data_IF_296583791357
#
_entry.id   IF_296583791357
#
_cell.length_a   1.000
_cell.length_b   1.000
_cell.length_c   1.000
_cell.angle_alpha   90.00
_cell.angle_beta   90.00
_cell.angle_gamma   90.00
#
_symmetry.space_group_name_H-M   'P 1'
#
loop_
_entity.id
_entity.type
_entity.pdbx_description
1 polymer ?
#
# COMPACT_ATOMS: atom_id res chain seq x y z
N UNK A 1 9.77 6.60 32.42
CA UNK A 1 9.61 5.72 31.52
C UNK A 1 9.56 6.87 30.15
N UNK A 2 10.18 5.97 29.16
CA UNK A 2 9.88 6.11 27.65
C UNK A 2 8.70 6.41 26.94
N UNK A 3 8.18 7.83 26.77
CA UNK A 3 7.16 7.88 26.01
C UNK A 3 6.94 8.71 24.43
N UNK A 4 6.73 8.07 23.71
CA UNK A 4 6.59 9.01 22.29
C UNK A 4 8.01 8.36 21.53
N UNK A 5 8.41 7.32 22.10
CA UNK A 5 9.31 6.71 20.79
C UNK A 5 9.01 5.65 19.66
N UNK A 6 9.36 6.98 18.65
CA UNK A 6 9.05 6.60 16.89
C UNK A 6 9.63 5.42 16.33
N UNK A 7 11.04 4.98 17.13
CA UNK A 7 12.15 4.84 16.24
C UNK A 7 12.44 3.15 16.59
N UNK A 8 12.18 2.11 16.06
CA UNK A 8 12.20 0.47 16.89
C UNK A 8 14.18 0.47 16.16
N UNK A 9 14.91 0.06 17.56
CA UNK A 9 16.20 -0.05 17.64
C UNK A 9 16.82 -1.66 17.12
N UNK A 10 15.70 -2.72 17.01
CA UNK A 10 16.12 -3.62 16.70
C UNK A 10 16.93 -4.64 17.18
N UNK A 11 17.89 -3.96 18.73
CA UNK A 11 18.94 -4.23 19.33
C UNK A 11 20.06 -3.91 18.87
N UNK A 12 20.22 -3.19 17.43
CA UNK A 12 21.05 -2.64 16.54
C UNK A 12 21.96 -1.08 16.64
N UNK A 13 23.08 -0.90 16.91
CA UNK A 13 23.57 0.30 16.88
C UNK A 13 22.80 1.35 15.49
N UNK A 14 23.06 2.37 15.35
CA UNK A 14 22.33 3.45 14.07
C UNK A 14 22.71 2.99 12.89
N UNK A 15 23.69 3.09 12.82
CA UNK A 15 24.71 2.52 11.38
C UNK A 15 24.57 1.13 11.16
N UNK A 16 23.99 0.36 11.81
CA UNK A 16 23.96 -1.15 11.33
C UNK A 16 22.26 -1.53 11.41
N UNK A 17 21.64 -0.47 11.54
CA UNK A 17 20.03 -0.59 11.85
C UNK A 17 20.24 0.14 10.71
N UNK A 18 20.23 1.40 9.67
CA UNK A 18 20.15 2.05 8.82
C UNK A 18 20.77 1.12 7.50
N UNK A 19 21.76 0.33 7.60
CA UNK A 19 22.07 -0.41 6.46
C UNK A 19 21.50 -1.88 6.57
N UNK A 20 20.72 -2.23 7.58
CA UNK A 20 19.73 -3.05 7.52
C UNK A 20 18.42 -2.93 6.54
N UNK A 21 18.03 -1.75 7.28
CA UNK A 21 16.95 -1.54 6.60
C UNK A 21 17.00 -1.17 5.33
N UNK A 22 18.01 -0.33 4.20
CA UNK A 22 18.08 -0.14 3.30
C UNK A 22 18.48 -1.54 2.39
N UNK A 23 19.32 -2.80 3.00
CA UNK A 23 19.39 -4.01 2.27
C UNK A 23 18.02 -4.81 2.18
N UNK A 24 17.40 -4.72 3.16
CA UNK A 24 16.09 -5.34 3.42
C UNK A 24 15.26 -4.73 2.48
N UNK A 25 15.22 -3.22 2.18
CA UNK A 25 14.27 -2.72 1.45
C UNK A 25 14.98 -2.77 -0.15
N UNK A 26 16.11 -3.14 -0.42
CA UNK A 26 16.54 -3.32 -2.01
C UNK A 26 16.10 -5.04 -2.28
N UNK A 27 16.06 -5.25 -0.95
CA UNK A 27 15.54 -7.09 -1.41
C UNK A 27 14.09 -7.04 -2.09
N UNK A 28 13.20 -6.16 -1.03
CA UNK A 28 12.14 -6.01 -1.25
C UNK A 28 11.51 -5.25 -2.07
N UNK A 29 12.70 -4.39 -3.00
CA UNK A 29 12.13 -3.65 -4.35
C UNK A 29 12.37 -5.36 -5.55
N UNK A 30 13.44 -5.54 -5.31
CA UNK A 30 13.62 -6.43 -6.85
C UNK A 30 12.95 -7.38 -6.34
N UNK A 31 12.57 -8.69 -5.31
CA UNK A 31 11.63 -9.53 -5.19
C UNK A 31 10.28 -9.71 -4.87
N UNK A 32 10.01 -8.66 -4.39
CA UNK A 32 8.70 -7.94 -4.36
C UNK A 32 8.02 -8.55 -3.33
N UNK A 33 8.01 -9.15 -2.50
CA UNK A 33 8.05 -10.09 -1.21
C UNK A 33 9.56 -10.67 -0.72
N UNK A 34 9.52 -10.79 1.13
CA UNK A 34 10.70 -11.41 1.59
C UNK A 34 9.71 -11.63 2.94
N UNK A 35 10.05 -12.71 3.60
CA UNK A 35 10.47 -13.77 4.62
C UNK A 35 11.26 -12.84 5.92
N UNK A 36 10.68 -12.38 7.26
CA UNK A 36 11.68 -11.83 7.82
C UNK A 36 10.95 -11.97 9.30
N UNK A 37 11.49 -11.18 10.39
CA UNK A 37 10.61 -11.09 11.60
C UNK A 37 9.74 -10.15 11.42
N UNK A 38 8.37 -10.37 12.51
CA UNK A 38 7.19 -9.21 12.07
C UNK A 38 7.77 -7.84 12.75
N UNK A 39 8.93 -7.96 14.20
CA UNK A 39 9.84 -6.88 14.40
C UNK A 39 10.60 -6.16 13.08
N UNK A 40 11.07 -6.50 12.57
CA UNK A 40 11.89 -6.13 11.21
C UNK A 40 10.70 -5.76 10.22
N UNK A 41 10.02 -6.69 10.17
CA UNK A 41 9.16 -6.28 9.03
C UNK A 41 7.88 -4.67 9.40
N UNK A 42 7.28 -4.17 10.57
CA UNK A 42 6.99 -2.84 10.77
C UNK A 42 8.12 -2.05 10.80
N UNK A 43 9.40 -2.07 11.12
CA UNK A 43 10.21 -1.08 10.83
C UNK A 43 10.39 -0.82 8.93
N UNK A 44 10.33 -2.10 8.88
CA UNK A 44 10.84 -1.76 6.73
C UNK A 44 10.04 -0.86 5.92
N UNK A 45 8.41 -1.08 6.75
CA UNK A 45 6.89 -0.84 6.69
C UNK A 45 7.36 0.93 6.54
N UNK A 46 7.70 1.13 7.92
CA UNK A 46 8.25 2.85 8.09
C UNK A 46 9.21 3.30 6.96
N UNK A 47 10.54 2.29 6.76
CA UNK A 47 11.39 3.16 6.02
C UNK A 47 11.00 2.75 4.86
N UNK A 48 10.43 2.36 3.93
CA UNK A 48 9.96 2.35 2.60
C UNK A 48 9.08 2.68 2.04
N UNK A 49 7.77 3.08 3.10
CA UNK A 49 6.87 3.44 1.98
C UNK A 49 7.01 5.24 1.37
N UNK A 50 7.26 5.30 2.36
CA UNK A 50 8.15 7.86 2.20
C UNK A 50 9.11 7.44 0.68
N UNK A 51 9.63 5.99 0.57
CA UNK A 51 10.74 6.09 -0.78
C UNK A 51 9.43 5.75 -2.15
N UNK A 52 8.71 4.95 -1.49
CA UNK A 52 7.54 4.18 -2.38
C UNK A 52 7.16 5.93 -2.98
N UNK A 53 6.51 6.23 -2.60
CA UNK A 53 5.67 7.77 -2.34
C UNK A 53 6.39 8.59 -3.48
N UNK A 54 7.77 9.11 -3.16
CA UNK A 54 8.65 9.35 -3.58
C UNK A 54 9.25 8.92 -5.03
N UNK A 55 8.55 7.84 -5.34
CA UNK A 55 9.19 6.89 -6.92
C UNK A 55 7.31 7.14 -7.68
N UNK A 56 6.87 7.79 -7.14
CA UNK A 56 5.38 8.25 -7.78
C UNK A 56 5.44 9.01 -8.72
N UNK A 57 4.70 9.18 -9.98
CA UNK A 57 5.10 9.44 -10.88
C UNK A 57 4.57 11.18 -10.43
N UNK A 58 3.05 10.98 -10.20
CA UNK A 58 2.71 12.69 -9.88
C UNK A 58 3.77 13.21 -8.77
N UNK A 59 5.00 12.92 -7.76
CA UNK A 59 6.01 13.73 -7.27
C UNK A 59 7.20 13.94 -7.95
N UNK A 60 7.29 13.45 -9.43
CA UNK A 60 7.95 13.52 -10.76
C UNK A 60 7.88 14.17 -11.48
N UNK A 61 6.92 15.40 -11.61
CA UNK A 61 6.44 16.06 -12.99
C UNK A 61 7.33 16.93 -13.59
N UNK A 62 8.07 17.46 -12.60
CA UNK A 62 9.38 18.38 -13.62
C UNK A 62 10.72 17.18 -13.30
N UNK A 63 11.30 17.45 -14.50
CA UNK A 63 12.71 16.81 -14.19
C UNK A 63 14.12 16.92 -13.16
N UNK A 64 13.53 18.51 -12.42
CA UNK A 64 14.54 18.59 -11.52
C UNK A 64 13.74 17.74 -10.34
N UNK A 65 12.94 17.89 -9.74
CA UNK A 65 11.99 17.21 -8.83
C UNK A 65 12.32 15.43 -9.04
N UNK A 66 12.28 15.29 -10.33
CA UNK A 66 12.84 13.61 -10.59
C UNK A 66 14.05 13.42 -10.12
N UNK A 67 14.85 14.19 -10.87
CA UNK A 67 16.48 14.34 -10.22
C UNK A 67 16.64 14.33 -8.92
N UNK A 68 15.91 14.85 -7.86
CA UNK A 68 16.26 15.39 -6.49
C UNK A 68 15.45 14.40 -5.75
N UNK A 69 14.33 13.43 -6.09
CA UNK A 69 13.56 12.59 -5.50
C UNK A 69 14.63 10.90 -5.88
N UNK A 70 15.21 10.96 -7.35
CA UNK A 70 16.13 10.04 -7.27
C UNK A 70 17.34 9.76 -6.71
N UNK A 71 18.13 11.03 -6.14
CA UNK A 71 18.87 11.53 -5.48
C UNK A 71 18.49 10.99 -3.76
N UNK A 72 17.46 11.41 -3.34
CA UNK A 72 17.20 11.33 -2.30
C UNK A 72 16.92 9.72 -1.77
N UNK A 73 16.39 9.16 -2.64
CA UNK A 73 16.16 7.65 -2.54
C UNK A 73 17.48 6.71 -2.81
N UNK A 74 18.15 7.20 -3.49
CA UNK A 74 20.11 7.07 -3.58
C UNK A 74 20.73 6.93 -2.13
N UNK A 75 20.59 8.09 -2.02
CA UNK A 75 21.15 8.49 -0.51
C UNK A 75 20.95 7.54 1.28
N UNK A 76 19.29 6.95 0.33
CA UNK A 76 18.79 5.52 1.37
C UNK A 76 19.10 4.42 1.36
N UNK A 77 18.86 4.05 -0.25
CA UNK A 77 19.16 2.62 -0.46
C UNK A 77 20.56 2.22 -1.03
N UNK A 78 21.54 3.45 -1.61
CA UNK A 78 22.67 2.78 -2.01
C UNK A 78 23.48 1.68 -2.70
N UNK A 79 21.80 1.37 -3.72
CA UNK A 79 21.90 0.44 -4.63
C UNK A 79 21.29 1.16 -5.68
N UNK A 80 21.71 1.35 -7.21
CA UNK A 80 21.21 2.16 -8.47
C UNK A 80 20.41 0.67 -8.99
N UNK A 81 20.75 -0.42 -9.04
CA UNK A 81 19.52 -1.37 -9.47
C UNK A 81 18.39 -1.37 -8.57
N UNK A 82 18.18 -1.27 -7.51
CA UNK A 82 17.23 -0.93 -6.85
C UNK A 82 15.95 0.15 -6.87
N UNK A 83 17.34 1.17 -7.01
CA UNK A 83 16.56 2.61 -7.35
C UNK A 83 16.00 2.71 -8.93
N UNK A 84 16.36 2.22 -9.91
CA UNK A 84 16.21 2.27 -11.18
C UNK A 84 14.60 1.34 -11.30
N UNK A 85 14.62 0.20 -10.74
CA UNK A 85 13.66 -0.90 -10.95
C UNK A 85 12.08 -0.08 -9.73
N UNK A 86 12.60 1.01 -8.97
CA UNK A 86 11.76 1.49 -7.71
C UNK A 86 11.36 2.51 -8.55
N UNK A 87 11.98 3.62 -9.60
CA UNK A 87 11.22 4.40 -10.35
C UNK A 87 10.97 4.13 -12.03
N UNK A 88 10.65 2.44 -12.58
CA UNK A 88 10.23 2.16 -13.58
C UNK A 88 9.16 1.03 -12.81
N UNK A 89 8.89 0.44 -12.83
CA UNK A 89 8.63 -1.16 -12.91
C UNK A 89 7.33 -0.97 -11.46
N UNK A 90 7.87 -0.90 -10.27
CA UNK A 90 7.79 -0.11 -9.44
C UNK A 90 6.43 0.79 -9.06
N UNK A 91 7.19 1.90 -9.78
CA UNK A 91 6.32 3.13 -9.83
C UNK A 91 4.64 3.27 -10.87
N UNK A 92 5.15 2.51 -11.71
CA UNK A 92 4.00 1.89 -12.53
C UNK A 92 2.95 1.49 -12.05
N UNK A 93 3.40 0.40 -11.31
CA UNK A 93 2.36 -0.62 -11.26
C UNK A 93 1.70 0.04 -9.49
N UNK A 94 2.17 0.77 -8.71
CA UNK A 94 1.67 1.43 -7.76
C UNK A 94 0.75 2.39 -8.24
N UNK A 95 0.82 2.97 -9.43
CA UNK A 95 -0.12 3.76 -9.87
C UNK A 95 -1.00 5.24 -8.90
N UNK A 96 -1.87 5.26 -8.63
CA UNK A 96 -2.46 6.45 -8.22
C UNK A 96 -3.23 5.56 -6.71
N UNK A 97 -2.19 5.07 -6.15
CA UNK A 97 -2.60 4.50 -4.25
C UNK A 97 -1.76 5.46 -3.55
N UNK A 98 -3.04 6.09 -2.80
CA UNK A 98 -2.21 6.86 -1.82
C UNK A 98 -1.46 6.62 -0.79
N UNK A 99 -1.43 5.31 -0.84
CA UNK A 99 -0.56 4.55 0.51
C UNK A 99 -0.40 3.32 0.78
N UNK A 100 0.12 2.40 1.62
CA UNK A 100 -0.36 1.04 2.09
C UNK A 100 -0.03 0.80 1.40
N UNK A 101 1.57 0.61 0.88
CA UNK A 101 2.01 0.27 -0.43
C UNK A 101 2.53 -1.10 -0.48
N UNK A 102 2.67 -1.40 1.10
CA UNK A 102 3.18 -3.07 1.89
C UNK A 102 2.45 -3.75 2.95
N UNK A 103 1.77 -4.49 2.77
CA UNK A 103 1.81 -5.92 3.54
C UNK A 103 2.32 -6.80 4.49
N UNK A 104 1.90 -6.89 5.55
CA UNK A 104 2.64 -7.83 6.75
C UNK A 104 1.48 -9.10 7.14
N UNK A 105 1.99 -10.20 6.37
CA UNK A 105 1.67 -11.35 6.94
C UNK A 105 1.95 -12.48 7.54
N UNK A 106 1.19 -12.59 8.68
CA UNK A 106 2.17 -13.24 9.70
C UNK A 106 1.79 -14.85 9.27
N UNK A 107 3.41 -15.62 9.42
CA UNK A 107 3.16 -16.71 9.03
C UNK A 107 3.79 -17.82 10.08
N UNK A 108 3.55 -17.43 11.26
CA UNK A 108 4.01 -18.11 12.57
C UNK A 108 5.38 -17.74 13.05
N UNK A 109 5.54 -18.88 13.81
CA UNK A 109 6.76 -18.82 14.95
C UNK A 109 8.05 -19.51 14.45
N UNK A 110 9.52 -19.34 14.49
CA UNK A 110 10.20 -20.00 13.60
C UNK A 110 10.95 -21.21 14.99
N UNK A 111 11.16 -21.86 14.17
CA UNK A 111 11.88 -23.21 15.22
C UNK A 111 13.20 -22.43 15.79
N UNK A 112 13.18 -22.81 16.85
CA UNK A 112 14.82 -22.90 17.28
C UNK A 112 14.53 -21.56 18.53
N UNK A 113 14.52 -20.42 18.11
CA UNK A 113 14.15 -19.33 18.79
C UNK A 113 12.69 -18.91 18.98
N UNK A 114 11.57 -18.98 18.60
CA UNK A 114 10.35 -18.86 18.64
C UNK A 114 9.84 -17.27 17.99
N UNK A 115 11.01 -17.41 17.25
CA UNK A 115 10.46 -15.95 17.34
C UNK A 115 8.88 -15.78 16.07
N UNK A 116 8.20 -14.48 15.98
CA UNK A 116 7.58 -14.50 14.97
C UNK A 116 8.05 -13.86 13.72
N UNK A 117 8.17 -14.83 13.02
CA UNK A 117 7.80 -14.88 11.52
C UNK A 117 6.71 -14.58 10.48
N UNK A 118 6.98 -13.17 9.60
CA UNK A 118 6.17 -12.16 8.59
C UNK A 118 7.02 -12.47 7.38
N UNK A 119 6.21 -12.50 6.59
CA UNK A 119 6.56 -12.07 5.01
C UNK A 119 5.88 -10.41 4.50
N UNK A 120 6.67 -9.39 4.27
CA UNK A 120 6.03 -8.15 4.12
C UNK A 120 6.87 -8.51 2.01
N UNK A 121 5.31 -7.94 1.62
CA UNK A 121 4.93 -7.73 0.40
C UNK A 121 4.52 -6.30 -0.24
N UNK A 122 4.68 -6.30 -1.50
CA UNK A 122 4.24 -5.00 -2.20
C UNK A 122 2.91 -5.57 -2.79
N UNK A 123 1.93 -4.45 -2.31
CA UNK A 123 0.53 -5.11 -2.54
C UNK A 123 -0.21 -5.43 -3.52
N UNK A 124 0.90 -4.38 -4.78
CA UNK A 124 -0.22 -4.14 -5.79
C UNK A 124 0.97 -5.52 -6.96
N UNK A 125 1.99 -6.28 -6.42
CA UNK A 125 2.41 -7.72 -7.08
C UNK A 125 1.67 -8.96 -7.11
N UNK A 126 0.69 -8.67 -6.04
CA UNK A 126 -0.27 -9.91 -5.61
C UNK A 126 -1.30 -10.07 -6.11
N UNK A 127 -1.27 -10.94 -6.80
CA UNK A 127 -2.33 -11.29 -8.12
C UNK A 127 -3.26 -11.90 -7.39
N UNK A 128 -2.78 -12.81 -6.71
CA UNK A 128 -4.24 -13.69 -6.04
C UNK A 128 -5.06 -13.10 -5.11
N UNK A 129 -4.71 -12.19 -4.23
CA UNK A 129 -5.43 -11.09 -3.92
C UNK A 129 -5.92 -9.92 -4.24
N UNK A 130 -5.64 -9.78 -5.32
CA UNK A 130 -6.27 -8.76 -6.00
C UNK A 130 -7.47 -8.75 -6.73
N UNK A 131 -7.15 -10.53 -7.35
CA UNK A 131 -8.44 -10.68 -8.29
C UNK A 131 -9.57 -10.64 -7.53
N UNK A 132 -9.63 -11.34 -6.32
CA UNK A 132 -10.81 -11.17 -5.95
C UNK A 132 -11.69 -10.29 -5.03
N UNK A 133 -10.67 -8.66 -5.71
CA UNK A 133 -11.75 -7.60 -4.76
C UNK A 133 -12.71 -7.04 -6.31
N UNK A 134 -14.23 -7.38 -5.84
CA UNK A 134 -15.21 -6.36 -7.05
C UNK A 134 -14.96 -4.82 -6.66
N UNK A 135 -14.84 -4.42 -8.07
CA UNK A 135 -14.38 -2.49 -8.15
C UNK A 135 -15.68 -2.32 -7.02
N UNK A 136 -15.55 -1.68 -5.50
CA UNK A 136 -16.37 -1.07 -4.71
C UNK A 136 -17.05 0.04 -5.51
N UNK A 137 -18.34 -0.12 -5.63
CA UNK A 137 -18.84 1.06 -6.53
C UNK A 137 -18.65 1.92 -5.46
N UNK A 138 -18.30 3.41 -5.53
CA UNK A 138 -18.55 4.35 -5.51
C UNK A 138 -20.15 4.54 -4.91
N UNK A 139 -20.48 4.35 -3.47
CA UNK A 139 -22.26 4.73 -3.37
C UNK A 139 -21.84 6.18 -2.45
N UNK A 140 -22.18 6.54 -3.51
CA UNK A 140 -22.50 8.49 -3.23
C UNK A 140 -23.01 8.17 -2.29
N UNK A 141 -22.79 8.78 -0.34
CA UNK A 141 -23.99 9.16 0.29
C UNK A 141 -25.10 10.31 0.03
N UNK A 142 -25.28 10.31 -0.92
CA UNK A 142 -26.42 11.46 -1.83
C UNK A 142 -27.50 11.16 -1.84
N UNK A 143 -27.34 9.94 -2.45
CA UNK A 143 -29.03 8.66 -2.57
C UNK A 143 -29.70 8.86 -1.34
N UNK A 144 -29.62 8.34 -0.45
CA UNK A 144 -30.66 8.35 0.19
C UNK A 144 -31.78 9.56 1.00
N UNK A 145 -31.70 10.60 0.50
CA UNK A 145 -32.55 12.04 0.72
C UNK A 145 -33.36 11.94 -0.32
N UNK A 146 -34.48 10.93 -0.98
CA UNK A 146 -35.80 11.22 -1.74
C UNK A 146 -36.06 10.19 -2.44
N UNK A 147 -36.94 9.78 -1.26
CA UNK A 147 -38.39 9.22 -1.75
C UNK A 147 -39.45 9.31 -0.12
N UNK A 148 -39.81 10.21 -0.42
CA UNK A 148 -41.47 10.17 -0.02
C UNK A 148 -41.97 11.52 -0.63
N UNK A 149 -43.11 11.04 -0.87
CA UNK A 149 -44.32 11.80 -1.83
C UNK A 149 -44.86 11.54 -3.44
N UNK A 150 -45.78 11.11 -3.31
CA UNK A 150 -47.00 11.44 -4.61
C UNK A 150 -46.97 9.84 -5.50
N UNK A 151 -48.21 9.55 -5.31
CA UNK A 151 -49.14 9.68 -6.55
C UNK A 151 -49.32 8.10 -6.30
N UNK A 152 -50.50 7.64 -5.66
CA UNK A 152 -51.76 6.89 -5.87
C UNK A 152 -52.58 7.15 -7.41
N UNK A 153 -52.22 6.44 -8.43
CA UNK A 153 -52.55 5.89 -9.79
C UNK A 153 -54.39 5.69 -9.10
N UNK A 154 -55.40 6.53 -9.76
CA UNK A 154 -56.31 5.42 -9.85
C UNK A 154 -56.82 4.44 -10.46
N UNK A 155 -57.43 4.07 -10.75
CA UNK A 155 -58.12 2.50 -10.74
C UNK A 155 -58.55 3.04 -12.36
N UNK A 156 -59.06 2.51 -13.53
CA UNK A 156 -59.53 2.88 -14.20
C UNK A 156 -61.51 2.67 -14.23
N UNK A 157 -62.05 3.07 -14.33
CA UNK A 157 -63.46 2.48 -14.14
C UNK A 157 -63.67 1.55 -15.56
N UNK A 158 -64.34 0.22 -15.24
CA UNK A 158 -64.72 -0.21 -16.35
C UNK A 158 -66.32 -0.47 -16.67
N UNK A 159 -66.65 0.53 -17.54
CA UNK A 159 -68.11 0.98 -18.13
C UNK A 159 -68.43 -0.36 -19.13
N UNK A 160 -69.17 -1.03 -18.79
CA UNK A 160 -70.60 -1.89 -19.55
C UNK A 160 -71.08 -1.59 -20.57
N UNK A 161 -71.67 -1.97 -21.64
CA UNK A 161 -72.22 -1.61 -22.70
C UNK A 161 -73.61 -2.84 -22.32
N UNK A 162 -74.63 -1.77 -22.08
CA UNK A 162 -75.90 -2.40 -22.15
C UNK A 162 -76.30 -2.81 -23.88
N UNK A 163 -77.47 -3.91 -23.72
CA UNK A 163 -78.08 -3.99 -25.03
C UNK A 163 -77.60 -5.13 -25.97
#
# INVERSE_FOLDING_TARGET
MRHGKKVNHLGRKTAHRKAMLANMACSLIEHKRINTTTAKAKALKQFIEPLLTKAKEENNDTTAKATHNRRIVFSKLRNKYAVTELFGDVAAKIGDRPGGYTRIIKLGNRLGDNADMAMIELVDYNELYNAGKPAKKKTTRRGRRKKSDDAVPAAPVTETPKS
#
